data_IF_406677165706
#
_entry.id   IF_406677165706
#
_cell.length_a   1.000
_cell.length_b   1.000
_cell.length_c   1.000
_cell.angle_alpha   90.00
_cell.angle_beta   90.00
_cell.angle_gamma   90.00
#
_symmetry.space_group_name_H-M   'P 1'
#
loop_
_entity.id
_entity.type
_entity.pdbx_description
1 polymer ?
#
# COMPACT_ATOMS: atom_id res chain seq x y z
N UNK A 1 -4.04 -10.05 14.27
CA UNK A 1 -3.12 -10.44 13.24
C UNK A 1 -2.99 -9.22 12.54
N UNK A 2 -2.20 -8.47 11.47
CA UNK A 2 -1.86 -7.57 11.18
C UNK A 2 -1.79 -7.23 9.40
N UNK A 3 -2.51 -6.92 8.67
CA UNK A 3 -1.94 -6.87 7.02
C UNK A 3 -2.77 -5.95 6.55
N UNK A 4 -2.09 -5.60 5.71
CA UNK A 4 -2.39 -4.40 4.94
C UNK A 4 -3.66 -4.37 3.46
N UNK A 5 -4.57 -3.73 3.60
CA UNK A 5 -5.52 -3.49 2.78
C UNK A 5 -5.79 -2.22 2.03
N UNK A 6 -5.11 -1.86 0.84
CA UNK A 6 -5.72 -0.66 0.22
C UNK A 6 -6.79 -0.74 -0.13
N UNK A 7 -7.60 0.15 -0.15
CA UNK A 7 -8.85 -0.10 -1.11
C UNK A 7 -8.96 0.93 -2.12
N UNK A 8 -9.37 1.03 -3.11
CA UNK A 8 -9.39 1.69 -4.48
C UNK A 8 -10.82 1.75 -4.70
N UNK A 9 -11.24 3.32 -4.93
CA UNK A 9 -12.53 3.22 -5.45
C UNK A 9 -12.56 3.86 -6.80
N UNK A 10 -13.03 3.19 -7.98
CA UNK A 10 -12.58 3.10 -9.17
C UNK A 10 -14.03 3.56 -10.28
N UNK A 11 -14.19 4.09 -11.40
CA UNK A 11 -15.34 4.07 -12.46
C UNK A 11 -14.52 3.23 -13.17
N UNK A 12 -13.58 2.25 -13.32
CA UNK A 12 -12.92 1.29 -14.14
C UNK A 12 -12.85 0.20 -13.72
N UNK A 13 -13.64 -0.15 -12.66
CA UNK A 13 -13.16 -1.48 -11.75
C UNK A 13 -12.76 -2.89 -12.94
N UNK A 14 -13.55 -2.93 -14.02
CA UNK A 14 -13.15 -4.35 -14.57
C UNK A 14 -11.66 -4.01 -15.22
N UNK A 15 -11.42 -2.78 -15.90
CA UNK A 15 -9.50 -2.66 -16.14
C UNK A 15 -8.52 -2.38 -14.76
N UNK A 16 -9.23 -1.74 -14.12
CA UNK A 16 -7.93 -2.31 -12.98
C UNK A 16 -7.86 -3.27 -12.56
N UNK A 17 -8.87 -4.40 -12.45
CA UNK A 17 -9.01 -5.76 -11.75
C UNK A 17 -8.07 -6.39 -12.91
N UNK A 18 -8.14 -6.12 -14.05
CA UNK A 18 -7.34 -6.50 -15.36
C UNK A 18 -5.23 -6.56 -14.83
N UNK A 19 -5.48 -5.03 -14.97
CA UNK A 19 -4.17 -4.93 -14.68
C UNK A 19 -3.43 -5.11 -13.25
N UNK A 20 -3.67 -5.34 -12.26
CA UNK A 20 -3.99 -5.84 -11.18
C UNK A 20 -3.44 -7.20 -11.17
N UNK A 21 -4.16 -8.25 -11.70
CA UNK A 21 -3.90 -9.44 -12.43
C UNK A 21 -2.57 -9.67 -12.89
N UNK A 22 -2.59 -9.05 -14.08
CA UNK A 22 -1.68 -8.74 -14.87
C UNK A 22 -0.24 -8.53 -14.16
N UNK A 23 -0.50 -7.77 -13.53
CA UNK A 23 0.99 -6.97 -12.38
C UNK A 23 0.98 -8.71 -11.21
N UNK A 24 0.35 -9.86 -11.27
CA UNK A 24 0.33 -11.04 -10.42
C UNK A 24 0.32 -10.98 -9.07
N UNK A 25 -1.07 -9.76 -8.84
CA UNK A 25 -2.03 -10.11 -7.68
C UNK A 25 -3.32 -11.51 -8.41
N UNK A 26 -3.60 -12.20 -7.41
CA UNK A 26 -4.61 -13.35 -7.91
C UNK A 26 -5.94 -13.11 -7.20
N UNK A 27 -7.08 -13.55 -7.53
CA UNK A 27 -8.44 -13.10 -7.12
C UNK A 27 -8.90 -14.11 -5.48
N UNK A 28 -9.51 -13.17 -4.67
CA UNK A 28 -9.47 -13.62 -3.77
C UNK A 28 -10.96 -13.78 -3.41
N UNK A 29 -11.80 -12.37 -3.37
CA UNK A 29 -12.99 -12.32 -2.78
C UNK A 29 -13.94 -11.92 -3.95
N UNK A 30 -14.92 -11.26 -4.45
CA UNK A 30 -15.97 -10.81 -5.25
C UNK A 30 -17.17 -10.76 -5.00
N UNK A 31 -18.00 -9.54 -6.07
CA UNK A 31 -19.01 -9.82 -5.32
C UNK A 31 -19.67 -8.18 -6.94
N UNK A 32 -21.22 -8.09 -6.64
CA UNK A 32 -21.20 -6.89 -7.54
C UNK A 32 -21.12 -5.30 -7.18
N UNK A 33 -19.90 -4.92 -7.73
CA UNK A 33 -19.54 -3.54 -7.66
C UNK A 33 -18.47 -3.64 -6.69
N UNK A 34 -17.58 -4.71 -6.50
CA UNK A 34 -16.42 -4.45 -5.97
C UNK A 34 -15.68 -6.12 -5.51
N UNK A 35 -14.61 -6.26 -5.78
CA UNK A 35 -13.26 -7.53 -5.72
C UNK A 35 -12.07 -7.33 -4.84
N UNK A 36 -11.96 -8.38 -4.35
CA UNK A 36 -10.56 -8.40 -3.60
C UNK A 36 -9.53 -9.00 -3.81
N UNK A 37 -8.16 -8.45 -4.35
CA UNK A 37 -7.61 -9.09 -5.25
C UNK A 37 -6.04 -9.78 -3.81
N UNK A 38 -5.57 -10.57 -3.87
CA UNK A 38 -4.10 -10.80 -2.98
C UNK A 38 -3.26 -10.89 -3.64
N UNK A 39 -2.25 -9.89 -3.13
CA UNK A 39 -0.93 -10.03 -3.80
C UNK A 39 -0.13 -11.13 -2.84
N UNK A 40 1.16 -11.46 -3.00
CA UNK A 40 1.67 -12.26 -1.83
C UNK A 40 2.39 -11.59 -0.69
N UNK A 41 1.88 -10.29 -0.47
CA UNK A 41 2.09 -9.45 0.62
C UNK A 41 1.46 -8.11 0.62
N UNK A 42 0.14 -8.80 1.36
CA UNK A 42 -1.28 -7.69 1.65
C UNK A 42 -1.96 -8.19 0.40
N UNK A 43 -3.52 -7.03 0.82
CA UNK A 43 -4.22 -7.16 -0.21
C UNK A 43 -5.00 -5.52 -0.81
N UNK A 44 -5.21 -5.49 -1.85
CA UNK A 44 -6.39 -4.47 -2.91
C UNK A 44 -7.55 -5.05 -3.01
N UNK A 45 -8.38 -4.10 -2.39
CA UNK A 45 -10.01 -4.39 -2.26
C UNK A 45 -9.71 -3.08 -3.72
N UNK A 46 -10.68 -3.12 -4.30
CA UNK A 46 -11.84 -2.29 -5.24
C UNK A 46 -13.13 -2.51 -5.08
N UNK A 47 -13.44 -0.84 -5.19
CA UNK A 47 -15.12 -0.63 -5.00
C UNK A 47 -15.17 0.13 -6.29
N UNK A 48 -16.60 -0.30 -7.18
CA UNK A 48 -17.15 0.54 -8.09
C UNK A 48 -17.09 2.12 -7.40
N UNK A 49 -17.10 3.01 -8.11
CA UNK A 49 -17.44 4.40 -7.91
C UNK A 49 -17.72 4.87 -9.22
N UNK A 50 -18.76 5.92 -8.74
CA UNK A 50 -19.12 6.86 -10.54
C UNK A 50 -18.04 7.98 -10.85
N UNK A 51 -18.08 7.37 -12.26
CA UNK A 51 -17.04 8.40 -12.97
C UNK A 51 -16.64 10.00 -12.69
N UNK A 52 -15.71 10.21 -12.01
CA UNK A 52 -15.72 11.72 -12.14
C UNK A 52 -16.30 11.81 -10.49
N UNK A 53 -16.84 11.28 -9.49
CA UNK A 53 -17.49 11.67 -8.34
C UNK A 53 -15.99 11.20 -7.51
N UNK A 54 -16.60 12.45 -6.42
CA UNK A 54 -15.19 12.89 -5.43
C UNK A 54 -13.93 11.74 -5.36
N UNK A 55 -14.73 10.56 -5.04
CA UNK A 55 -14.23 9.05 -4.63
C UNK A 55 -13.14 8.07 -5.51
N UNK A 56 -13.76 8.45 -6.61
CA UNK A 56 -13.62 8.22 -8.53
C UNK A 56 -11.94 8.39 -8.41
N UNK A 57 -11.33 7.06 -8.55
CA UNK A 57 -9.20 7.47 -8.10
C UNK A 57 -8.95 7.32 -6.92
N UNK A 58 -9.66 7.23 -5.73
CA UNK A 58 -9.01 7.41 -4.21
C UNK A 58 -8.99 6.53 -3.88
N UNK A 59 -7.65 6.15 -3.21
CA UNK A 59 -6.95 4.75 -2.41
C UNK A 59 -7.06 5.60 -0.64
N UNK A 60 -8.06 4.50 0.05
CA UNK A 60 -8.14 4.65 1.43
C UNK A 60 -7.08 3.61 1.77
N UNK A 61 -6.33 4.17 2.81
CA UNK A 61 -5.57 3.15 3.98
C UNK A 61 -6.11 2.54 5.03
N UNK A 62 -6.05 1.01 4.92
CA UNK A 62 -6.64 0.23 5.81
C UNK A 62 -5.87 -1.01 6.06
N UNK A 63 -6.16 -1.74 6.86
CA UNK A 63 -5.54 -2.80 7.65
C UNK A 63 -6.46 -3.88 7.73
N UNK A 64 -6.63 -4.98 7.95
CA UNK A 64 -7.11 -6.14 8.12
C UNK A 64 -6.44 -6.67 9.65
N UNK A 65 -7.55 -7.33 10.58
CA UNK A 65 -7.61 -7.49 12.00
C UNK A 65 -7.95 -8.97 12.16
N UNK A 66 -7.51 -9.74 13.20
CA UNK A 66 -8.36 -11.02 13.40
C UNK A 66 -9.29 -10.65 14.23
N UNK A 67 -9.21 -9.43 15.51
CA UNK A 67 -10.15 -9.46 16.52
C UNK A 67 -9.87 -8.06 16.47
N UNK A 68 -11.54 -7.22 16.21
CA UNK A 68 -11.49 -5.97 16.49
C UNK A 68 -11.56 -5.20 18.03
N UNK A 69 -12.08 -5.56 18.78
CA UNK A 69 -12.01 -5.63 19.94
C UNK A 69 -10.21 -5.62 20.56
N UNK A 70 -9.96 -6.63 21.05
CA UNK A 70 -8.81 -7.12 21.05
C UNK A 70 -7.66 -6.29 20.54
N UNK A 71 -7.97 -5.56 18.90
CA UNK A 71 -6.47 -5.32 18.29
C UNK A 71 -6.73 -3.79 18.93
N UNK A 72 -8.19 -3.35 18.69
CA UNK A 72 -8.07 -2.30 20.07
C UNK A 72 -7.72 -1.62 21.17
N UNK A 73 -8.01 -2.60 21.79
CA UNK A 73 -7.69 -2.36 23.54
C UNK A 73 -5.93 -2.41 22.97
N UNK A 74 -5.25 -3.51 22.32
CA UNK A 74 -3.64 -3.41 22.55
C UNK A 74 -2.98 -2.25 22.00
N UNK A 75 -4.16 -1.50 21.00
CA UNK A 75 -3.48 -0.31 20.54
C UNK A 75 -3.41 0.59 21.09
N UNK A 76 -4.21 0.82 22.41
CA UNK A 76 -4.39 1.80 22.88
C UNK A 76 -3.26 1.47 24.24
N UNK A 77 -3.60 0.22 24.76
CA UNK A 77 -2.48 -0.26 25.92
C UNK A 77 -0.47 0.27 25.32
N UNK A 78 -0.29 -0.17 24.14
CA UNK A 78 0.53 0.46 23.50
C UNK A 78 0.88 2.48 22.91
N UNK A 79 -0.05 2.85 23.25
CA UNK A 79 0.13 4.12 23.50
C UNK A 79 -0.40 5.01 22.07
N UNK A 80 -0.92 3.91 21.24
CA UNK A 80 -2.14 4.76 20.15
C UNK A 80 -3.41 4.73 20.47
N UNK A 81 -4.25 5.80 19.39
CA UNK A 81 -5.45 5.85 19.55
C UNK A 81 -6.07 5.05 18.84
N UNK A 82 -7.18 4.01 19.26
CA UNK A 82 -8.25 3.06 18.53
C UNK A 82 -9.46 3.68 19.32
N UNK A 83 -10.08 3.45 18.05
CA UNK A 83 -11.96 3.13 18.74
C UNK A 83 -12.68 2.35 18.17
N UNK A 84 -13.33 1.45 18.72
CA UNK A 84 -14.84 0.76 17.96
C UNK A 84 -15.36 1.45 17.30
N UNK A 85 -15.98 1.33 15.98
CA UNK A 85 -17.04 1.46 14.85
C UNK A 85 -18.04 0.55 14.71
N UNK A 86 -19.08 0.70 14.97
CA UNK A 86 -20.51 -0.34 14.46
C UNK A 86 -20.39 0.13 12.86
N UNK A 87 -20.16 -0.48 11.96
CA UNK A 87 -20.39 -0.17 10.63
C UNK A 87 -21.09 -1.74 10.08
N UNK A 88 -22.44 -1.50 8.73
CA UNK A 88 -23.02 -2.45 8.63
C UNK A 88 -22.25 -3.85 7.65
N UNK A 89 -20.90 -4.46 7.81
CA UNK A 89 -20.21 -4.96 7.88
C UNK A 89 -19.48 -5.90 9.07
N UNK A 90 -20.47 -5.06 10.00
CA UNK A 90 -20.10 -5.44 11.87
C UNK A 90 -18.37 -4.53 12.43
N UNK A 91 -18.31 -4.94 13.36
CA UNK A 91 -17.03 -3.97 14.30
C UNK A 91 -16.13 -3.65 13.35
N UNK A 92 -15.26 -2.56 13.50
CA UNK A 92 -14.45 -2.30 12.88
C UNK A 92 -13.80 -1.48 14.27
N UNK A 93 -12.55 -1.11 13.77
CA UNK A 93 -11.53 -0.17 14.63
C UNK A 93 -10.89 1.31 14.12
N UNK A 94 -11.70 2.54 13.88
CA UNK A 94 -11.06 3.70 13.76
C UNK A 94 -9.49 3.56 14.30
N UNK A 95 -8.36 3.96 13.82
CA UNK A 95 -6.94 4.60 14.09
C UNK A 95 -6.93 5.77 13.83
N UNK A 96 -6.49 6.57 14.96
CA UNK A 96 -6.41 8.39 14.38
C UNK A 96 -4.76 8.61 14.51
N UNK A 97 -4.41 8.97 13.80
CA UNK A 97 -2.83 9.51 13.87
C UNK A 97 -2.82 10.73 14.96
N UNK A 98 -1.74 11.05 15.38
CA UNK A 98 -1.82 12.97 15.97
C UNK A 98 -1.90 14.34 15.35
N UNK A 99 -1.76 13.83 13.93
CA UNK A 99 -1.70 14.82 12.76
C UNK A 99 -3.51 14.65 12.74
N UNK A 100 -4.67 13.73 12.84
CA UNK A 100 -5.84 13.73 12.59
C UNK A 100 -6.37 13.02 11.45
N UNK A 101 -4.88 11.98 10.99
CA UNK A 101 -5.57 11.57 10.02
C UNK A 101 -5.99 9.80 10.68
N UNK A 102 -6.84 9.29 9.77
CA UNK A 102 -7.10 8.39 10.47
C UNK A 102 -7.49 7.59 9.39
N UNK A 103 -7.64 6.12 9.83
CA UNK A 103 -7.64 5.04 8.95
C UNK A 103 -8.63 3.80 9.79
N UNK A 104 -9.22 3.00 8.89
CA UNK A 104 -9.73 1.56 9.61
C UNK A 104 -8.68 0.36 9.71
N UNK A 105 -9.36 -0.33 10.40
CA UNK A 105 -8.47 -1.92 10.53
C UNK A 105 -9.85 -2.48 10.59
N UNK A 106 -10.09 -3.39 9.54
CA UNK A 106 -11.51 -4.50 9.44
C UNK A 106 -11.02 -5.97 9.67
N UNK A 107 -12.34 -6.62 10.72
CA UNK A 107 -12.05 -8.36 11.06
C UNK A 107 -12.19 -9.13 9.97
N UNK A 108 -11.37 -9.87 9.68
CA UNK A 108 -11.10 -10.61 8.71
C UNK A 108 -10.83 -12.26 9.03
N UNK A 109 -11.24 -13.17 8.62
CA UNK A 109 -10.95 -14.76 9.08
C UNK A 109 -10.20 -15.44 7.72
N UNK A 110 -9.41 -14.40 6.40
CA UNK A 110 -8.84 -15.18 5.50
C UNK A 110 -7.60 -14.51 6.15
N UNK A 111 -6.61 -16.09 6.85
CA UNK A 111 -5.20 -16.06 6.90
C UNK A 111 -4.41 -16.60 6.18
N UNK A 112 -5.17 -17.05 4.81
CA UNK A 112 -3.76 -17.67 4.72
C UNK A 112 -2.86 -16.47 3.40
N UNK A 113 -1.29 -17.07 2.96
CA UNK A 113 -0.68 -16.50 1.59
C UNK A 113 -1.58 -17.07 0.37
N UNK A 114 -1.45 -16.26 -0.50
CA UNK A 114 -1.75 -17.11 -1.60
C UNK A 114 -0.52 -17.36 -2.00
N UNK A 115 -0.27 -18.82 -2.88
CA UNK A 115 0.73 -19.44 -2.97
C UNK A 115 0.49 -19.18 -4.70
N UNK A 116 -0.57 -18.63 -5.53
CA UNK A 116 -0.26 -18.45 -6.90
C UNK A 116 -0.05 -16.76 -6.88
N UNK A 117 0.01 -15.64 -6.28
CA UNK A 117 1.10 -14.40 -6.39
C UNK A 117 1.74 -14.43 -6.71
N UNK A 118 2.12 -13.69 -7.79
CA UNK A 118 3.89 -12.77 -7.62
C UNK A 118 4.43 -13.01 -6.06
N UNK A 119 5.54 -13.53 -6.40
CA UNK A 119 6.46 -13.81 -4.81
C UNK A 119 7.09 -12.53 -5.16
N UNK A 120 7.10 -11.49 -5.87
CA UNK A 120 8.17 -10.23 -5.90
C UNK A 120 7.11 -9.01 -5.41
N UNK A 121 5.54 -9.49 -5.52
CA UNK A 121 4.71 -8.23 -5.47
C UNK A 121 3.69 -8.25 -4.13
N UNK A 122 4.37 -6.59 -3.62
CA UNK A 122 4.03 -6.48 -1.99
C UNK A 122 3.24 -5.17 -2.01
N UNK A 123 1.87 -5.15 -1.39
CA UNK A 123 1.04 -3.64 -1.72
C UNK A 123 1.61 -2.94 -0.33
N UNK A 124 1.67 -1.97 -0.71
CA UNK A 124 1.94 -0.89 0.19
C UNK A 124 1.04 0.33 0.61
N UNK A 125 0.97 1.09 1.63
CA UNK A 125 0.22 2.05 1.89
C UNK A 125 0.66 3.23 2.39
N UNK A 126 0.69 3.92 2.38
CA UNK A 126 1.77 5.37 2.29
C UNK A 126 0.57 6.42 3.43
N UNK A 127 0.98 6.66 4.30
CA UNK A 127 0.23 7.97 5.49
C UNK A 127 1.27 9.46 5.15
N UNK A 128 0.79 9.80 4.27
CA UNK A 128 1.59 11.43 4.27
C UNK A 128 1.15 12.33 5.13
N UNK A 129 2.42 12.66 6.05
CA UNK A 129 2.10 13.38 7.31
C UNK A 129 3.63 14.67 7.54
N UNK A 130 2.58 15.70 8.15
CA UNK A 130 3.54 16.54 8.85
C UNK A 130 3.79 15.96 9.87
N UNK A 131 3.86 15.44 10.17
CA UNK A 131 4.26 14.57 11.83
C UNK A 131 4.89 13.51 11.69
N UNK A 132 6.15 13.04 11.06
CA UNK A 132 6.58 11.68 10.76
C UNK A 132 6.46 10.95 11.94
N UNK A 133 7.46 11.34 12.93
CA UNK A 133 7.43 10.47 13.96
C UNK A 133 6.59 10.60 15.20
N UNK A 134 5.51 10.65 15.32
CA UNK A 134 3.89 10.48 15.34
C UNK A 134 3.08 10.02 14.12
N UNK A 135 3.40 9.80 13.52
CA UNK A 135 2.38 8.48 12.37
C UNK A 135 3.56 7.62 12.74
N UNK A 136 4.70 7.69 12.94
CA UNK A 136 5.31 6.35 13.15
C UNK A 136 5.35 5.45 14.39
N UNK A 137 5.22 6.69 15.34
CA UNK A 137 4.65 5.94 16.57
C UNK A 137 3.49 5.15 16.65
N UNK A 138 2.72 5.92 15.94
CA UNK A 138 0.63 5.11 15.66
C UNK A 138 1.09 3.98 15.05
N UNK A 139 1.68 4.02 14.23
CA UNK A 139 2.01 2.39 13.04
C UNK A 139 2.96 1.85 13.99
N UNK A 140 3.85 1.65 14.81
CA UNK A 140 4.31 0.55 15.80
C UNK A 140 3.34 0.57 16.62
N UNK A 141 2.38 1.29 17.30
CA UNK A 141 0.98 1.15 18.64
C UNK A 141 0.27 0.11 17.92
N UNK A 142 0.02 -0.08 16.52
CA UNK A 142 -1.05 -0.79 15.56
C UNK A 142 -0.54 -2.66 15.90
N UNK A 143 0.93 -2.23 15.76
CA UNK A 143 1.56 -3.17 15.83
C UNK A 143 2.43 -4.05 15.02
N UNK A 144 2.69 -2.59 13.96
CA UNK A 144 3.76 -2.64 12.69
C UNK A 144 5.25 -2.49 13.10
N UNK A 145 5.89 -3.62 12.26
CA UNK A 145 7.27 -3.49 12.49
C UNK A 145 8.52 -2.61 11.73
N UNK A 146 9.15 -1.83 12.48
CA UNK A 146 10.03 -0.35 11.43
C UNK A 146 10.79 -2.18 10.93
N UNK A 147 11.24 -1.62 9.52
CA UNK A 147 11.81 -2.44 8.46
C UNK A 147 13.41 -2.17 8.66
N UNK A 148 14.41 -2.48 9.18
CA UNK A 148 15.78 -2.44 9.56
C UNK A 148 16.44 -2.16 8.00
N UNK A 149 16.04 -2.45 7.04
CA UNK A 149 17.06 -2.33 6.16
C UNK A 149 16.06 -2.23 4.28
N UNK A 150 14.73 -0.76 4.75
CA UNK A 150 14.12 -0.52 3.71
C UNK A 150 14.65 -0.44 2.33
N UNK A 151 14.00 -1.12 1.54
CA UNK A 151 14.95 -1.16 0.00
C UNK A 151 14.45 -0.04 -0.93
N UNK A 152 12.96 0.50 -0.35
CA UNK A 152 12.06 1.38 -0.78
C UNK A 152 11.99 3.01 -0.61
N UNK A 153 12.28 3.25 0.79
CA UNK A 153 12.27 4.15 1.81
C UNK A 153 12.90 5.29 0.97
N UNK A 154 12.24 6.58 0.56
CA UNK A 154 13.77 7.57 0.74
C UNK A 154 13.40 7.94 2.15
N UNK A 155 14.69 8.78 2.21
CA UNK A 155 15.13 9.69 3.61
C UNK A 155 13.76 9.95 4.50
N UNK A 156 12.86 11.15 3.89
CA UNK A 156 11.64 11.18 4.47
C UNK A 156 10.69 10.37 4.61
N UNK A 157 11.09 8.75 4.20
CA UNK A 157 9.72 8.66 4.92
C UNK A 157 10.41 7.13 6.52
N UNK A 158 9.47 6.47 7.19
CA UNK A 158 9.61 5.21 7.97
C UNK A 158 8.52 4.56 7.87
N UNK A 159 9.17 3.33 7.23
CA UNK A 159 8.91 2.00 6.78
C UNK A 159 8.59 0.98 7.97
N UNK A 160 7.17 0.36 7.60
CA UNK A 160 6.61 -0.73 8.67
C UNK A 160 6.61 -1.92 7.65
N UNK A 161 6.77 -2.98 8.25
CA UNK A 161 5.93 -4.23 8.20
C UNK A 161 5.01 -4.96 8.52
N UNK A 162 3.55 -4.78 8.35
CA UNK A 162 2.50 -5.53 8.86
C UNK A 162 2.74 -7.24 9.14
N UNK A 163 2.58 -7.20 9.99
CA UNK A 163 2.85 -9.06 10.43
C UNK A 163 2.76 -10.40 9.89
N UNK A 164 0.81 -9.70 8.86
CA UNK A 164 0.92 -11.01 7.77
C UNK A 164 0.64 -10.33 6.42
N UNK A 165 1.95 -9.24 6.19
CA UNK A 165 1.72 -9.18 4.68
C UNK A 165 1.32 -7.65 4.66
N UNK A 166 2.22 -7.00 3.67
CA UNK A 166 2.19 -5.43 2.97
C UNK A 166 3.21 -4.61 4.08
N UNK A 167 3.53 -3.41 2.90
CA UNK A 167 4.19 -2.33 4.15
C UNK A 167 3.46 -1.16 4.04
N UNK A 168 3.63 -0.64 5.74
CA UNK A 168 3.37 0.97 6.04
C UNK A 168 3.95 1.53 5.99
N UNK A 169 3.79 2.82 5.33
CA UNK A 169 4.64 4.36 4.80
C UNK A 169 4.50 4.87 5.76
N UNK A 170 5.14 5.89 6.76
CA UNK A 170 4.74 7.67 6.83
C UNK A 170 5.82 7.72 6.01
N UNK A 171 5.41 9.21 5.33
CA UNK A 171 5.90 9.80 4.44
C UNK A 171 6.11 11.22 4.58
N UNK A 172 6.89 12.10 4.92
CA UNK A 172 6.84 13.51 5.30
C UNK A 172 6.26 14.35 4.18
N UNK A 173 5.36 14.97 4.31
CA UNK A 173 4.27 15.94 3.82
C UNK A 173 3.67 17.55 4.68
N UNK A 174 3.27 18.11 4.03
CA UNK A 174 2.70 19.09 4.22
C UNK A 174 1.70 18.86 4.65
N UNK A 175 0.65 17.90 4.75
CA UNK A 175 -0.21 17.51 5.11
C UNK A 175 -0.60 15.73 5.15
N UNK A 176 -1.40 15.97 6.34
CA UNK A 176 -2.36 14.89 6.52
C UNK A 176 -3.00 13.91 5.84
N UNK A 177 -2.75 13.01 4.83
CA UNK A 177 -3.44 12.11 3.87
C UNK A 177 -3.19 10.04 3.66
N UNK A 178 -3.43 10.09 2.86
CA UNK A 178 -3.41 8.88 2.26
C UNK A 178 -2.70 8.67 0.94
N UNK A 179 -1.92 8.10 0.57
CA UNK A 179 -0.93 8.10 -0.45
C UNK A 179 -2.08 7.18 -1.40
N UNK A 180 -1.63 7.11 -2.91
CA UNK A 180 -2.25 6.36 -3.79
C UNK A 180 -2.01 4.75 -3.91
N UNK A 181 -2.51 4.35 -4.79
CA UNK A 181 -2.27 2.71 -4.86
C UNK A 181 -0.80 2.66 -5.69
N UNK A 182 -0.10 1.72 -3.86
CA UNK A 182 1.36 2.23 -4.32
C UNK A 182 1.49 0.47 -3.87
N UNK A 183 2.63 -0.35 -4.73
CA UNK A 183 2.79 -1.74 -4.87
C UNK A 183 4.46 -1.26 -5.03
N UNK A 184 5.10 -2.69 -4.66
CA UNK A 184 6.55 -2.69 -3.97
C UNK A 184 6.75 -4.43 -4.98
N UNK A 185 7.99 -3.65 -5.82
CA UNK A 185 8.11 -4.89 -6.80
C UNK A 185 9.88 -5.17 -6.56
N UNK A 186 9.88 -6.29 -5.63
CA UNK A 186 11.23 -7.33 -5.31
C UNK A 186 11.93 -7.69 -6.45
N UNK A 187 11.42 -8.22 -7.53
CA UNK A 187 11.82 -8.52 -8.83
C UNK A 187 13.10 -8.00 -9.59
N UNK A 188 13.01 -8.60 -10.53
CA UNK A 188 13.98 -7.44 -12.04
C UNK A 188 13.27 -6.76 -12.83
N UNK A 189 13.22 -5.38 -12.88
CA UNK A 189 12.30 -4.40 -13.80
C UNK A 189 12.32 -4.55 -14.76
N UNK A 190 13.35 -5.59 -15.56
CA UNK A 190 13.96 -5.70 -16.81
C UNK A 190 12.85 -7.17 -17.38
N UNK A 191 12.54 -7.72 -16.92
CA UNK A 191 11.31 -8.54 -16.75
C UNK A 191 9.92 -7.80 -16.31
N UNK A 192 9.62 -7.41 -15.65
CA UNK A 192 8.28 -6.41 -15.61
C UNK A 192 7.80 -5.45 -16.76
N UNK A 193 8.41 -5.03 -16.92
CA UNK A 193 8.61 -3.97 -17.58
C UNK A 193 7.83 -4.30 -19.29
N UNK A 194 8.87 -5.41 -19.98
CA UNK A 194 8.09 -6.54 -21.09
C UNK A 194 6.65 -6.39 -21.07
N UNK A 195 6.70 -7.56 -19.35
CA UNK A 195 5.53 -8.00 -19.43
C UNK A 195 4.00 -7.23 -19.16
N UNK A 196 4.02 -5.81 -18.63
CA UNK A 196 3.18 -5.04 -18.36
C UNK A 196 2.58 -4.09 -19.93
N UNK A 197 4.22 -3.98 -20.70
CA UNK A 197 3.70 -3.64 -22.12
C UNK A 197 3.14 -4.76 -23.16
N UNK A 198 2.97 -6.08 -23.20
CA UNK A 198 2.76 -7.09 -23.27
C UNK A 198 0.91 -7.16 -23.38
N UNK A 199 0.72 -6.97 -21.59
CA UNK A 199 -0.29 -6.88 -21.38
C UNK A 199 -1.33 -5.32 -21.92
N UNK A 200 -0.88 -4.41 -22.19
CA UNK A 200 -1.14 -3.31 -23.02
C UNK A 200 -1.27 -2.40 -21.80
N UNK A 201 -0.47 -2.20 -20.72
CA UNK A 201 -0.19 -1.78 -19.33
C UNK A 201 1.18 -1.17 -19.68
N UNK A 202 2.00 0.02 -20.34
CA UNK A 202 2.75 0.72 -20.81
C UNK A 202 2.86 1.41 -19.34
N UNK A 203 4.15 1.12 -18.58
CA UNK A 203 4.63 2.03 -17.32
C UNK A 203 5.72 2.99 -17.82
N UNK A 204 5.58 4.10 -17.38
CA UNK A 204 6.68 4.95 -17.63
C UNK A 204 7.84 5.46 -16.19
N UNK A 205 8.75 5.53 -16.60
CA UNK A 205 9.80 5.87 -15.44
C UNK A 205 9.50 7.31 -14.77
N UNK A 206 8.95 7.17 -13.33
CA UNK A 206 9.53 8.72 -13.14
C UNK A 206 10.92 9.03 -12.17
N UNK A 207 11.46 9.37 -12.73
CA UNK A 207 12.58 10.01 -11.87
C UNK A 207 12.24 11.34 -10.93
N UNK A 208 12.58 10.86 -9.83
CA UNK A 208 12.35 11.93 -9.00
C UNK A 208 13.32 13.00 -9.10
N UNK A 209 13.62 14.54 -9.58
CA UNK A 209 14.65 15.30 -9.52
C UNK A 209 14.48 15.41 -8.01
N UNK A 210 15.58 15.44 -7.59
CA UNK A 210 16.41 15.69 -6.24
C UNK A 210 15.35 15.77 -5.07
N UNK A 211 14.68 15.10 -4.23
CA UNK A 211 14.79 15.65 -2.71
C UNK A 211 15.80 15.43 -1.89
N UNK A 212 16.52 16.39 -1.59
CA UNK A 212 18.20 17.12 -0.99
C UNK A 212 18.02 15.80 0.18
N UNK A 213 19.55 15.20 0.04
CA UNK A 213 20.05 14.49 1.03
C UNK A 213 20.48 13.03 0.30
N UNK A 214 21.90 12.87 -0.51
CA UNK A 214 22.73 11.78 -0.48
C UNK A 214 22.20 10.71 -1.08
N UNK A 215 21.73 10.42 -2.33
CA UNK A 215 20.96 8.88 -2.86
C UNK A 215 22.02 8.43 -2.77
N UNK A 216 21.52 7.21 -2.50
CA UNK A 216 22.59 6.03 -2.77
C UNK A 216 22.35 5.51 -3.69
N UNK A 217 24.09 5.57 -4.37
CA UNK A 217 23.91 4.74 -5.79
C UNK A 217 23.60 3.45 -6.00
N UNK A 218 22.04 3.71 -6.81
CA UNK A 218 21.56 2.18 -7.11
C UNK A 218 19.73 2.52 -6.80
N UNK A 219 19.21 3.54 -6.81
CA UNK A 219 18.56 3.90 -6.23
C UNK A 219 16.71 3.56 -6.95
N UNK A 220 15.93 4.32 -5.79
CA UNK A 220 14.67 3.49 -6.02
C UNK A 220 13.58 4.11 -7.45
N UNK A 221 13.51 3.41 -8.47
CA UNK A 221 13.11 3.21 -9.59
C UNK A 221 11.43 3.36 -9.33
N UNK A 222 10.81 4.45 -9.75
CA UNK A 222 8.76 4.46 -9.73
C UNK A 222 8.62 4.34 -11.04
N UNK A 223 7.88 3.42 -10.92
CA UNK A 223 7.10 3.21 -12.31
C UNK A 223 5.32 3.43 -11.54
N UNK A 224 5.31 4.33 -13.32
CA UNK A 224 3.63 4.97 -12.95
C UNK A 224 2.79 4.04 -14.43
N UNK A 225 1.97 3.60 -13.76
CA UNK A 225 0.77 3.08 -14.75
C UNK A 225 -0.20 4.08 -14.87
N UNK A 226 -0.83 4.62 -15.69
CA UNK A 226 -2.13 5.66 -15.40
C UNK A 226 -2.67 4.52 -16.22
N UNK A 227 -4.13 4.52 -14.97
CA UNK A 227 -5.19 3.85 -15.72
C UNK A 227 -7.13 4.81 -15.41
N UNK A 228 -7.89 4.34 -16.16
CA UNK A 228 -9.16 4.84 -16.83
C UNK A 228 -9.77 5.58 -16.09
N UNK A 229 -9.17 5.39 -14.41
CA UNK A 229 -10.32 6.19 -13.55
C UNK A 229 -9.50 7.68 -13.13
N UNK A 230 -8.18 7.80 -13.84
CA UNK A 230 -7.64 9.33 -14.02
C UNK A 230 -6.69 9.13 -12.65
N UNK A 231 -6.12 7.82 -11.93
CA UNK A 231 -5.04 8.13 -11.27
C UNK A 231 -3.99 7.02 -11.54
N UNK A 232 -2.73 7.26 -11.13
CA UNK A 232 -1.99 5.96 -11.62
C UNK A 232 -1.64 5.13 -10.40
N UNK A 233 -1.45 3.75 -10.84
CA UNK A 233 -1.07 3.06 -9.91
C UNK A 233 0.57 3.31 -9.85
N UNK A 234 1.50 2.99 -9.10
CA UNK A 234 2.75 3.45 -8.65
C UNK A 234 3.47 1.85 -8.35
N UNK A 235 4.41 1.62 -8.64
CA UNK A 235 4.98 0.08 -8.76
C UNK A 235 6.47 1.00 -8.37
N UNK A 236 6.85 0.91 -6.76
CA UNK A 236 8.42 1.14 -6.34
C UNK A 236 9.06 -0.21 -6.58
N UNK A 237 9.93 0.02 -7.57
CA UNK A 237 10.81 -0.93 -8.18
C UNK A 237 12.65 -0.90 -8.19
N UNK A 238 13.64 -2.07 -7.55
CA UNK A 238 14.83 -1.48 -7.37
C UNK A 238 15.48 -1.36 -8.74
N UNK A 239 16.47 0.01 -7.98
CA UNK A 239 17.38 0.67 -9.07
C UNK A 239 18.26 -0.66 -9.55
N UNK A 240 18.78 -0.40 -10.73
CA UNK A 240 20.14 -1.08 -11.78
C UNK A 240 20.66 -1.27 -10.23
N UNK A 241 21.47 -2.52 -10.11
CA UNK A 241 22.55 -2.70 -9.52
C UNK A 241 24.04 -1.99 -10.22
N UNK A 242 23.79 -0.77 -9.68
CA UNK A 242 25.81 0.02 -9.79
C UNK A 242 26.26 -1.05 -10.45
N UNK A 243 27.16 -1.15 -11.33
CA UNK A 243 28.42 -2.11 -11.63
C UNK A 243 29.48 -1.22 -10.54
N UNK A 244 29.86 -2.58 -10.12
CA UNK A 244 30.70 -2.07 -8.55
C UNK A 244 32.12 -0.96 -9.73
N UNK A 245 32.33 -0.08 -9.19
CA UNK A 245 33.40 1.00 -10.15
C UNK A 245 34.83 0.29 -9.65
N UNK A 246 35.61 -0.02 -10.51
CA UNK A 246 36.43 -0.56 -10.92
C UNK A 246 37.28 0.05 -10.82
N UNK A 247 37.69 0.33 -9.50
CA UNK A 247 38.99 1.76 -9.07
C UNK A 247 40.50 1.04 -10.13
#
# INVERSE_FOLDING_TARGET
MLRVLATRYTSALPELRRLLLDLGLVPGEEGEGWAVLDSHSGRVRLRSAERGSPQDGTTVFGVEVRDAQEFARRTVDDGGRAALEDSAGGPRVRITGPDGFGFTAEPTSHAGRPVDADPDMTVRLEWNTPDLDGAAAALAAIGARPRQEPLFAPASAREFTAKNGGVLAAVRADAASAGGLVLEYAGRRSELLPRLALAGWPAEEVTEEEAEGGGRPGGVVRLRIPTPDGRDVMILAAGPATAPRMR
#
